data_IF_600882748503
#
_entry.id   IF_600882748503
#
_cell.length_a   1.000
_cell.length_b   1.000
_cell.length_c   1.000
_cell.angle_alpha   90.00
_cell.angle_beta   90.00
_cell.angle_gamma   90.00
#
_symmetry.space_group_name_H-M   'P 1'
#
loop_
_entity.id
_entity.type
_entity.pdbx_description
1 polymer ?
#
# COMPACT_ATOMS: atom_id res chain seq x y z
N UNK A 1 -0.11 -40.41 -10.96
CA UNK A 1 0.49 -38.82 -11.39
C UNK A 1 0.72 -38.38 -9.73
N UNK A 2 1.77 -38.23 -9.01
CA UNK A 2 1.62 -36.87 -7.71
C UNK A 2 1.80 -35.83 -8.65
N UNK A 3 0.74 -34.99 -8.16
CA UNK A 3 1.09 -33.58 -8.70
C UNK A 3 1.72 -32.28 -7.52
N UNK A 4 2.55 -32.03 -8.07
CA UNK A 4 3.56 -30.89 -7.39
C UNK A 4 3.60 -29.50 -7.87
N UNK A 5 2.56 -28.44 -7.15
CA UNK A 5 2.54 -26.74 -7.19
C UNK A 5 3.88 -26.22 -6.80
N UNK A 6 4.55 -25.65 -7.62
CA UNK A 6 5.92 -24.65 -7.16
C UNK A 6 5.08 -23.60 -7.87
N UNK A 7 4.39 -22.82 -8.09
CA UNK A 7 3.61 -21.46 -8.06
C UNK A 7 3.41 -20.37 -7.27
N UNK A 8 3.13 -20.76 -5.84
CA UNK A 8 2.54 -20.25 -4.49
C UNK A 8 3.03 -18.80 -4.80
N UNK A 9 4.57 -17.69 -5.70
CA UNK A 9 4.10 -16.33 -5.86
C UNK A 9 3.04 -16.14 -6.90
N UNK A 10 2.45 -16.86 -7.63
CA UNK A 10 0.95 -16.17 -8.06
C UNK A 10 -0.23 -16.73 -7.17
N UNK A 11 -0.04 -17.51 -6.73
CA UNK A 11 -1.31 -17.93 -5.70
C UNK A 11 -1.46 -19.10 -4.64
N UNK A 12 -1.59 -19.13 -3.75
CA UNK A 12 -1.73 -20.14 -2.56
C UNK A 12 -3.20 -20.84 -2.22
N UNK A 13 -2.74 -22.28 -1.95
CA UNK A 13 -4.19 -22.86 -1.35
C UNK A 13 -4.84 -22.63 0.05
N UNK A 14 -5.99 -22.22 0.39
CA UNK A 14 -6.27 -21.03 1.42
C UNK A 14 -6.52 -22.52 2.65
N UNK A 15 -5.53 -21.79 3.60
CA UNK A 15 -5.54 -22.69 5.34
C UNK A 15 -6.60 -23.11 5.62
N UNK A 16 -6.89 -24.47 6.04
CA UNK A 16 -7.91 -25.09 6.23
C UNK A 16 -8.74 -24.44 7.34
N UNK A 17 -7.87 -23.63 8.35
CA UNK A 17 -8.49 -22.58 9.18
C UNK A 17 -9.16 -20.98 8.68
N UNK A 18 -8.40 -21.36 7.60
CA UNK A 18 -9.45 -19.73 7.15
C UNK A 18 -10.44 -19.95 6.26
N UNK A 19 -10.51 -21.38 5.54
CA UNK A 19 -11.88 -21.85 4.55
C UNK A 19 -12.78 -22.45 5.62
N UNK A 20 -12.64 -22.80 6.96
CA UNK A 20 -13.48 -22.94 7.84
C UNK A 20 -14.39 -21.11 8.32
N UNK A 21 -13.24 -20.49 9.07
CA UNK A 21 -14.04 -19.21 9.40
C UNK A 21 -14.55 -18.93 8.08
N UNK A 22 -14.31 -18.75 6.84
CA UNK A 22 -15.03 -18.41 6.00
C UNK A 22 -16.17 -18.91 5.73
N UNK A 23 -16.48 -20.04 6.08
CA UNK A 23 -17.78 -20.61 5.83
C UNK A 23 -18.63 -20.29 6.88
N UNK A 24 -17.85 -20.12 7.78
CA UNK A 24 -18.99 -19.71 9.29
C UNK A 24 -19.35 -18.51 8.72
N UNK A 25 -18.69 -17.68 8.44
CA UNK A 25 -18.80 -15.95 8.35
C UNK A 25 -20.09 -16.17 7.10
N UNK A 26 -20.06 -16.72 6.21
CA UNK A 26 -21.03 -16.80 5.32
C UNK A 26 -22.72 -17.34 6.10
N UNK A 27 -22.50 -18.58 6.88
CA UNK A 27 -23.25 -19.46 7.72
C UNK A 27 -24.20 -18.09 8.60
N UNK A 28 -23.51 -17.35 9.32
CA UNK A 28 -23.74 -16.63 10.70
C UNK A 28 -23.88 -15.11 10.36
N UNK A 29 -23.07 -14.79 9.21
CA UNK A 29 -23.33 -13.15 9.53
C UNK A 29 -23.15 -12.78 7.96
N UNK A 30 -24.33 -12.74 7.37
CA UNK A 30 -24.68 -12.98 6.11
C UNK A 30 -25.05 -11.44 5.55
N UNK A 31 -25.01 -10.72 6.78
CA UNK A 31 -26.27 -9.36 6.51
C UNK A 31 -25.14 -8.20 6.44
N UNK A 32 -25.90 -6.72 5.74
CA UNK A 32 -25.14 -5.85 5.39
C UNK A 32 -24.33 -5.08 6.68
N UNK A 33 -23.25 -4.94 6.73
CA UNK A 33 -22.33 -4.80 8.05
C UNK A 33 -22.77 -3.26 8.28
N UNK A 34 -23.39 -2.71 6.76
CA UNK A 34 -23.55 -1.40 7.23
C UNK A 34 -25.21 -0.84 7.64
N UNK A 35 -25.76 -2.41 7.74
CA UNK A 35 -27.34 -1.70 8.64
C UNK A 35 -27.05 -1.99 10.25
N UNK A 36 -27.74 -0.68 10.67
CA UNK A 36 -28.05 -0.94 11.87
C UNK A 36 -28.77 -2.00 12.77
N UNK A 37 -29.55 -2.44 12.25
CA UNK A 37 -30.38 -3.40 12.46
C UNK A 37 -29.77 -4.58 12.93
N UNK A 38 -30.10 -5.73 13.71
CA UNK A 38 -29.61 -7.09 14.18
C UNK A 38 -28.94 -8.04 13.43
N UNK A 39 -29.97 -8.12 11.89
CA UNK A 39 -28.99 -8.64 11.18
C UNK A 39 -27.52 -8.50 10.66
N UNK A 40 -27.17 -7.19 10.65
CA UNK A 40 -25.81 -6.31 10.09
C UNK A 40 -24.93 -6.34 11.37
N UNK A 41 -25.49 -6.29 12.36
CA UNK A 41 -24.26 -6.74 13.93
C UNK A 41 -23.15 -7.37 13.54
N UNK A 42 -23.43 -8.78 13.16
CA UNK A 42 -22.63 -10.02 13.44
C UNK A 42 -21.67 -9.75 11.89
N UNK A 43 -22.22 -9.35 11.02
CA UNK A 43 -21.07 -8.68 9.59
C UNK A 43 -20.39 -8.03 10.25
N UNK A 44 -21.21 -6.67 10.58
CA UNK A 44 -19.77 -4.98 11.38
C UNK A 44 -18.67 -6.18 12.30
N UNK A 45 -19.16 -7.00 13.30
CA UNK A 45 -18.30 -7.37 13.85
C UNK A 45 -17.19 -8.19 13.36
N UNK A 46 -17.43 -8.88 12.39
CA UNK A 46 -16.64 -9.84 11.57
C UNK A 46 -15.54 -9.17 11.05
N UNK A 47 -16.17 -7.76 10.24
CA UNK A 47 -15.17 -7.17 9.53
C UNK A 47 -13.97 -6.43 10.38
N UNK A 48 -14.87 -5.61 11.85
CA UNK A 48 -14.21 -5.28 12.56
C UNK A 48 -12.77 -5.89 13.09
N UNK A 49 -13.51 -7.21 13.85
CA UNK A 49 -12.52 -8.07 14.19
C UNK A 49 -11.14 -8.43 13.42
N UNK A 50 -11.22 -8.51 12.21
CA UNK A 50 -10.62 -8.90 10.90
C UNK A 50 -9.39 -7.46 10.97
N UNK A 51 -10.44 -5.99 10.89
CA UNK A 51 -9.78 -5.42 10.97
C UNK A 51 -8.65 -5.28 11.85
N UNK A 52 -8.72 -4.82 13.09
CA UNK A 52 -8.17 -5.47 14.11
C UNK A 52 -7.10 -5.86 14.46
N UNK A 53 -7.02 -7.18 13.67
CA UNK A 53 -6.25 -8.17 13.62
C UNK A 53 -4.97 -7.95 12.84
N UNK A 54 -5.56 -7.43 11.34
CA UNK A 54 -4.62 -6.96 10.75
C UNK A 54 -3.98 -5.87 10.61
N UNK A 55 -4.66 -4.88 11.81
CA UNK A 55 -3.92 -3.50 12.16
C UNK A 55 -2.75 -3.91 13.58
N UNK A 56 -2.97 -5.16 13.79
CA UNK A 56 -1.96 -5.00 15.30
C UNK A 56 -1.05 -5.83 14.41
N UNK A 57 -0.82 -7.07 13.43
CA UNK A 57 -0.22 -7.68 12.51
C UNK A 57 0.49 -6.75 11.73
N UNK A 58 0.10 -4.83 11.47
CA UNK A 58 1.46 -4.68 10.88
C UNK A 58 1.26 -3.00 11.65
N UNK A 59 1.47 -3.20 13.11
CA UNK A 59 2.02 -2.38 13.76
C UNK A 59 1.03 -0.74 13.80
N UNK A 60 -0.29 -0.75 13.12
CA UNK A 60 -0.63 0.58 13.04
C UNK A 60 -2.49 0.64 13.83
N UNK A 61 -2.94 1.64 13.33
CA UNK A 61 -4.48 1.60 14.31
C UNK A 61 -5.58 0.97 13.69
N UNK A 62 -6.71 0.50 13.50
CA UNK A 62 -7.60 0.08 12.73
C UNK A 62 -7.99 1.08 12.09
N UNK A 63 -8.32 2.08 11.76
CA UNK A 63 -8.86 3.43 11.54
C UNK A 63 -7.71 3.26 10.24
N UNK A 64 -6.80 3.36 10.32
CA UNK A 64 -5.85 3.29 9.01
C UNK A 64 -5.72 2.15 8.25
N UNK A 65 -6.34 1.10 8.23
CA UNK A 65 -6.70 -0.42 7.16
C UNK A 65 -7.94 -0.16 6.87
N UNK A 66 -7.63 -0.02 5.17
CA UNK A 66 -8.61 -0.34 4.00
C UNK A 66 -8.77 -1.13 3.42
N UNK A 67 -9.74 -2.36 3.68
CA UNK A 67 -9.67 -2.94 3.10
C UNK A 67 -10.30 -3.21 1.05
N UNK A 68 -9.67 -3.64 0.42
CA UNK A 68 -9.61 -3.67 -0.97
C UNK A 68 -9.99 -5.23 -1.25
N UNK A 69 -10.57 -5.51 -2.63
CA UNK A 69 -10.83 -6.57 -3.23
C UNK A 69 -9.17 -7.93 -3.59
N UNK A 70 -7.88 -6.68 -3.43
CA UNK A 70 -6.71 -7.05 -3.40
C UNK A 70 -5.71 -6.35 -3.75
N UNK A 71 -4.58 -6.36 -3.98
CA UNK A 71 -3.07 -5.81 -4.42
C UNK A 71 -3.00 -4.89 -5.59
N UNK A 72 -4.00 -5.49 -6.81
CA UNK A 72 -4.04 -4.58 -7.91
C UNK A 72 -5.15 -3.28 -7.08
N UNK A 73 -6.04 -3.80 -7.04
CA UNK A 73 -7.59 -2.38 -6.38
C UNK A 73 -6.25 -1.18 -5.39
N UNK A 74 -5.93 -1.87 -4.61
CA UNK A 74 -4.97 -1.55 -3.47
C UNK A 74 -4.06 -0.57 -4.22
N UNK A 75 -3.11 -0.58 -5.15
CA UNK A 75 -1.88 0.10 -5.71
C UNK A 75 -2.81 1.25 -6.73
N UNK A 76 -4.03 0.65 -7.32
CA UNK A 76 -4.89 1.70 -8.12
C UNK A 76 -5.27 3.09 -6.98
N UNK A 77 -6.61 2.39 -6.10
CA UNK A 77 -6.67 3.64 -5.24
C UNK A 77 -5.74 4.29 -4.69
N UNK A 78 -4.50 3.94 -4.26
CA UNK A 78 -3.90 5.03 -3.40
C UNK A 78 -3.07 5.35 -4.72
N UNK A 79 -2.44 4.93 -5.85
CA UNK A 79 -1.76 5.91 -7.14
C UNK A 79 -2.66 7.44 -7.52
N UNK A 80 -3.89 6.61 -7.77
CA UNK A 80 -5.22 7.38 -8.42
C UNK A 80 -5.42 8.30 -7.32
N UNK A 81 -5.34 8.11 -6.57
CA UNK A 81 -5.97 8.83 -4.98
C UNK A 81 -5.24 10.01 -4.62
N UNK A 82 -3.66 9.75 -4.37
CA UNK A 82 -2.23 10.72 -4.29
C UNK A 82 -2.68 11.64 -5.67
N UNK A 83 -2.76 11.36 -7.15
CA UNK A 83 -3.32 12.18 -8.19
C UNK A 83 -4.15 12.83 -7.88
N UNK A 84 -5.33 12.43 -8.27
CA UNK A 84 -6.54 13.25 -8.32
C UNK A 84 -6.95 13.91 -6.99
N UNK A 85 -5.78 14.26 -5.89
CA UNK A 85 -6.12 14.74 -4.37
C UNK A 85 -5.05 15.59 -4.34
N UNK A 86 -3.59 15.74 -5.19
CA UNK A 86 -2.59 16.98 -5.61
C UNK A 86 -3.05 17.65 -6.12
N UNK A 87 -3.12 18.99 -5.70
CA UNK A 87 -3.19 20.15 -6.25
C UNK A 87 -1.70 20.85 -7.22
N UNK A 88 -1.06 20.53 -7.34
CA UNK A 88 0.01 20.86 -8.00
C UNK A 88 -0.60 20.27 -9.80
N UNK A 89 0.17 21.33 -10.45
CA UNK A 89 -0.38 20.96 -11.56
C UNK A 89 0.80 19.79 -13.14
N UNK A 90 1.08 19.78 -12.22
CA UNK A 90 2.14 18.37 -12.68
C UNK A 90 2.68 17.53 -11.77
N UNK A 91 1.73 16.45 -10.67
CA UNK A 91 2.41 15.73 -9.64
C UNK A 91 3.45 14.94 -9.96
N UNK A 92 4.36 14.66 -9.12
CA UNK A 92 5.60 13.70 -10.09
C UNK A 92 5.53 12.58 -9.00
N UNK A 93 5.96 11.58 -9.31
CA UNK A 93 5.59 10.00 -8.75
C UNK A 93 6.94 9.67 -8.99
N UNK A 94 7.38 8.67 -7.85
CA UNK A 94 9.00 8.58 -8.06
C UNK A 94 8.55 6.94 -8.05
N UNK A 95 9.21 5.91 -8.90
CA UNK A 95 9.01 4.19 -8.50
C UNK A 95 10.58 3.78 -9.44
N UNK A 96 10.47 2.57 -9.44
CA UNK A 96 11.72 1.54 -9.92
C UNK A 96 11.21 0.95 -11.52
N UNK A 97 12.28 0.59 -12.17
CA UNK A 97 11.71 0.04 -13.36
C UNK A 97 11.65 -1.28 -12.88
N UNK A 98 11.61 -1.98 -12.30
CA UNK A 98 10.60 -3.45 -11.72
C UNK A 98 9.90 -3.28 -10.94
N UNK A 99 8.97 -2.65 -10.73
CA UNK A 99 7.64 -3.11 -10.08
C UNK A 99 6.30 -3.63 -10.82
N UNK A 100 5.38 -4.38 -10.25
CA UNK A 100 4.50 -5.20 -10.97
C UNK A 100 3.58 -4.53 -11.76
N UNK A 101 2.84 -4.95 -12.27
CA UNK A 101 2.22 -4.48 -13.66
C UNK A 101 1.06 -3.28 -12.90
N UNK A 102 0.39 -3.56 -11.31
CA UNK A 102 -0.32 -3.12 -11.32
C UNK A 102 0.00 -1.98 -10.35
N UNK A 103 1.17 -1.53 -10.50
CA UNK A 103 1.70 -0.19 -10.33
C UNK A 103 2.07 0.59 -11.81
N UNK A 104 3.01 -0.33 -12.32
CA UNK A 104 3.43 0.43 -13.69
C UNK A 104 2.44 0.95 -14.69
N UNK A 105 1.63 -0.13 -14.42
CA UNK A 105 0.54 0.26 -15.69
C UNK A 105 -0.78 1.82 -15.00
N UNK A 106 -0.57 1.77 -14.14
CA UNK A 106 -1.61 3.09 -13.59
C UNK A 106 -0.94 4.18 -13.60
N UNK A 107 0.44 4.42 -13.33
CA UNK A 107 1.62 5.38 -13.63
C UNK A 107 1.73 5.62 -15.14
N UNK A 108 1.62 4.93 -15.81
CA UNK A 108 1.82 5.28 -17.17
C UNK A 108 0.55 5.95 -17.61
N UNK A 109 -0.50 5.17 -17.13
CA UNK A 109 -1.93 6.34 -17.47
C UNK A 109 -2.09 7.22 -17.19
N UNK A 110 -1.30 7.84 -15.78
CA UNK A 110 -1.54 8.53 -14.77
C UNK A 110 -0.34 10.28 -15.66
N UNK A 111 0.59 9.06 -16.15
CA UNK A 111 1.91 9.92 -16.90
C UNK A 111 0.49 10.29 -18.28
N UNK A 112 0.20 9.98 -19.16
CA UNK A 112 -1.14 10.50 -20.05
C UNK A 112 -1.95 11.46 -19.58
N UNK A 113 -2.39 11.28 -18.11
CA UNK A 113 -3.25 12.08 -17.45
C UNK A 113 -2.40 13.91 -17.13
N UNK A 114 -0.99 13.77 -17.21
CA UNK A 114 -0.44 14.94 -17.15
C UNK A 114 0.84 14.80 -15.79
N UNK A 115 0.22 13.50 -15.02
CA UNK A 115 1.66 13.00 -14.02
C UNK A 115 2.60 13.14 -14.72
N UNK A 116 3.87 13.46 -14.06
CA UNK A 116 5.48 13.08 -14.26
C UNK A 116 5.67 12.04 -13.48
N UNK A 117 6.58 10.75 -14.13
CA UNK A 117 7.22 9.62 -13.11
C UNK A 117 8.33 9.47 -13.39
N UNK A 118 8.97 9.65 -12.44
CA UNK A 118 10.49 9.27 -12.37
C UNK A 118 10.71 7.30 -12.63
N UNK A 119 11.20 7.17 -13.46
CA UNK A 119 11.33 4.90 -12.87
C UNK A 119 12.95 5.57 -12.99
N UNK A 120 13.30 4.60 -11.38
CA UNK A 120 14.77 4.81 -10.80
C UNK A 120 15.52 3.29 -11.46
N UNK A 121 16.60 3.27 -12.32
CA UNK A 121 17.08 2.08 -12.45
C UNK A 121 17.38 1.62 -11.00
N UNK A 122 17.29 0.13 -10.97
CA UNK A 122 18.15 -0.97 -10.35
C UNK A 122 19.27 -2.20 -10.57
N UNK A 123 20.04 -2.45 -9.77
CA UNK A 123 21.18 -3.30 -10.60
C UNK A 123 21.05 -5.11 -10.82
N UNK A 124 22.09 -5.44 -11.19
CA UNK A 124 21.68 -7.37 -11.65
C UNK A 124 20.89 -7.82 -10.25
N UNK A 125 21.35 -7.24 -8.99
CA UNK A 125 20.17 -7.88 -7.99
C UNK A 125 18.85 -7.43 -7.60
N UNK A 126 18.67 -6.00 -8.64
CA UNK A 126 17.65 -5.66 -8.20
C UNK A 126 17.56 -4.48 -7.38
N UNK A 127 18.36 -4.04 -6.69
CA UNK A 127 18.48 -2.78 -5.90
C UNK A 127 18.83 -1.72 -6.47
N UNK A 128 17.31 -0.69 -5.88
CA UNK A 128 17.89 0.82 -6.50
C UNK A 128 18.98 1.45 -5.41
N UNK A 129 19.84 2.39 -6.42
CA UNK A 129 20.77 3.25 -5.49
C UNK A 129 19.99 4.01 -4.90
N UNK A 130 20.27 4.60 -3.43
CA UNK A 130 19.47 5.03 -2.54
C UNK A 130 19.40 6.61 -3.07
N UNK A 131 21.06 6.88 -3.54
CA UNK A 131 21.31 8.30 -3.88
C UNK A 131 20.75 8.26 -5.03
N UNK A 132 20.02 7.60 -6.23
CA UNK A 132 19.00 8.09 -7.50
C UNK A 132 17.74 8.16 -6.52
N UNK A 133 17.89 7.59 -5.76
CA UNK A 133 16.03 8.10 -5.17
C UNK A 133 16.17 9.66 -4.66
N UNK A 134 17.27 9.68 -3.90
CA UNK A 134 17.36 11.54 -3.28
C UNK A 134 17.50 12.39 -4.34
N UNK A 135 18.46 12.17 -5.57
CA UNK A 135 18.24 12.69 -6.73
C UNK A 135 16.80 13.36 -7.10
N UNK A 136 16.14 12.09 -7.11
CA UNK A 136 14.95 12.01 -7.97
C UNK A 136 13.50 12.97 -7.25
N UNK A 137 13.99 13.17 -6.21
CA UNK A 137 13.27 13.89 -5.18
C UNK A 137 13.05 15.58 -5.86
N UNK A 138 11.87 15.75 -5.81
CA UNK A 138 11.36 17.63 -6.07
C UNK A 138 10.73 18.09 -5.38
N UNK A 139 10.70 19.28 -5.50
CA UNK A 139 9.13 19.96 -4.73
C UNK A 139 7.88 19.14 -5.37
N UNK A 140 7.90 18.65 -6.71
CA UNK A 140 6.95 18.53 -7.07
C UNK A 140 6.18 17.26 -6.73
N UNK A 141 7.00 16.42 -6.15
CA UNK A 141 7.18 14.79 -5.38
C UNK A 141 6.00 14.82 -4.45
N UNK A 142 5.18 14.00 -5.36
CA UNK A 142 3.52 13.58 -4.20
C UNK A 142 3.99 12.05 -4.00
N UNK A 143 4.37 11.41 -4.56
CA UNK A 143 4.79 9.99 -3.93
C UNK A 143 5.90 8.95 -4.88
N UNK A 144 6.54 8.33 -3.80
CA UNK A 144 7.34 7.25 -3.94
C UNK A 144 7.02 6.13 -3.39
N UNK A 145 6.81 5.02 -4.98
CA UNK A 145 6.30 3.81 -4.49
C UNK A 145 7.66 2.77 -4.88
N UNK A 146 7.70 1.95 -3.93
CA UNK A 146 8.56 0.80 -4.49
C UNK A 146 8.26 -0.60 -3.72
N UNK A 147 8.38 -1.90 -4.84
CA UNK A 147 7.70 -2.99 -3.92
C UNK A 147 9.19 -3.43 -3.08
N UNK A 148 8.45 -3.64 -1.94
CA UNK A 148 9.22 -4.65 -1.05
C UNK A 148 9.67 -6.24 -1.38
N UNK A 149 9.58 -6.73 -2.63
CA UNK A 149 9.68 -7.83 -2.64
C UNK A 149 8.76 -8.87 -4.12
N UNK A 150 9.69 -8.57 -5.12
CA UNK A 150 8.91 -9.71 -6.48
C UNK A 150 10.09 -10.63 -6.16
N UNK A 151 9.78 -11.64 -7.52
CA UNK A 151 10.92 -12.79 -7.58
C UNK A 151 11.92 -12.71 -7.52
N UNK A 152 12.80 -11.88 -7.53
CA UNK A 152 14.75 -11.69 -7.08
C UNK A 152 14.77 -11.04 -5.94
N UNK A 153 13.49 -11.00 -4.98
CA UNK A 153 14.35 -10.67 -3.55
C UNK A 153 14.83 -9.30 -3.61
N UNK A 154 13.87 -8.43 -3.98
CA UNK A 154 14.46 -6.34 -3.29
C UNK A 154 14.20 -6.52 -1.97
N UNK A 155 14.99 -6.45 -1.79
CA UNK A 155 15.54 -5.81 -0.46
C UNK A 155 15.07 -6.52 0.93
N UNK A 156 16.13 -6.74 1.31
CA UNK A 156 15.73 -7.56 3.30
C UNK A 156 15.94 -6.10 4.10
N UNK A 157 15.96 -5.30 4.06
CA UNK A 157 16.36 -3.53 4.89
C UNK A 157 14.48 -3.92 5.37
N UNK A 158 14.66 -3.89 6.72
CA UNK A 158 13.18 -3.81 7.27
C UNK A 158 12.95 -2.68 7.36
N UNK A 159 13.51 -1.32 7.32
CA UNK A 159 13.59 0.13 7.46
C UNK A 159 12.73 0.32 6.16
N UNK A 160 12.83 -0.02 5.02
CA UNK A 160 11.88 0.02 3.88
C UNK A 160 10.27 -0.45 3.83
N UNK A 161 9.13 -0.49 4.80
CA UNK A 161 8.35 -0.94 4.67
C UNK A 161 7.62 -1.02 3.81
N UNK A 162 7.02 -1.75 2.95
CA UNK A 162 5.62 -1.84 1.99
C UNK A 162 4.86 -1.27 2.54
N UNK A 163 4.24 0.02 1.80
CA UNK A 163 3.48 1.03 1.87
C UNK A 163 3.79 1.92 1.02
N UNK A 164 2.79 2.74 0.17
CA UNK A 164 3.11 3.85 -0.21
C UNK A 164 3.69 4.29 0.86
N UNK A 165 5.14 5.46 0.33
CA UNK A 165 6.18 5.78 1.61
C UNK A 165 5.90 7.61 1.55
N UNK A 166 4.34 7.38 2.27
CA UNK A 166 4.55 8.77 2.83
C UNK A 166 5.06 9.46 4.35
N UNK A 167 6.35 9.92 3.98
CA UNK A 167 6.91 10.51 4.67
C UNK A 167 6.76 12.49 4.36
N UNK A 168 6.58 12.54 5.11
CA UNK A 168 6.03 14.11 5.05
C UNK A 168 7.52 14.78 4.94
N UNK A 169 7.87 14.63 3.73
CA UNK A 169 9.18 15.67 2.93
C UNK A 169 9.09 16.69 3.14
N UNK A 170 8.00 17.77 3.61
CA UNK A 170 7.65 18.81 4.33
C UNK A 170 7.19 19.25 5.66
N UNK A 171 8.12 18.50 6.46
CA UNK A 171 7.89 19.33 8.09
C UNK A 171 9.47 19.77 8.36
N UNK A 172 10.31 20.32 7.73
CA UNK A 172 11.16 21.14 7.97
C UNK A 172 11.12 22.93 7.36
N UNK A 173 10.13 23.63 7.81
CA UNK A 173 10.14 24.83 7.76
C UNK A 173 8.52 25.39 8.67
N UNK A 174 9.33 25.60 10.32
CA UNK A 174 8.40 26.59 10.85
C UNK A 174 8.50 25.80 12.49
N UNK A 175 9.32 24.62 13.34
CA UNK A 175 9.23 24.89 14.52
C UNK A 175 10.72 25.09 15.04
N UNK A 176 11.00 26.05 14.88
CA UNK A 176 11.97 26.90 15.65
C UNK A 176 11.80 26.80 17.07
N UNK A 177 11.64 25.99 17.93
CA UNK A 177 11.84 25.95 19.56
C UNK A 177 12.21 27.87 19.91
N UNK A 178 10.85 28.52 20.39
CA UNK A 178 10.81 29.78 21.15
C UNK A 178 10.91 29.36 22.41
N UNK A 179 11.57 29.67 23.19
CA UNK A 179 11.78 29.22 24.74
C UNK A 179 11.14 30.27 25.49
N UNK A 180 10.39 31.54 24.50
CA UNK A 180 10.30 32.76 25.43
C UNK A 180 8.94 33.21 25.59
N UNK A 181 8.14 32.07 25.80
CA UNK A 181 6.79 32.82 25.86
C UNK A 181 6.27 31.25 27.21
N UNK A 182 6.93 31.08 28.08
CA UNK A 182 6.74 30.86 29.68
C UNK A 182 7.04 31.58 30.49
N UNK A 183 6.45 32.86 30.45
CA UNK A 183 6.04 33.86 31.75
C UNK A 183 4.16 34.24 31.87
#
# INVERSE_FOLDING_TARGET
MRRIYLDHNASTPIAPEVAAVMSETMDVAYGNPSSGHWAGSPARERVETARAQVATLLGCTPGEIVFTSGGSEANNFALKGMFYRSRRSRPHFITTAVEHPATTAPLRFLARQGAAVTWLPVDGTGRMDPDDLRRAITPDTVLISVMRGGPRGLDRDRSLLSGIFWRRVLEREGAEDDPEKAT
#
